data_IF_517838273696
#
_entry.id   IF_517838273696
#
_cell.length_a   1.000
_cell.length_b   1.000
_cell.length_c   1.000
_cell.angle_alpha   90.00
_cell.angle_beta   90.00
_cell.angle_gamma   90.00
#
_symmetry.space_group_name_H-M   'P 1'
#
loop_
_entity.id
_entity.type
_entity.pdbx_description
1 polymer ?
#
# COMPACT_ATOMS: atom_id res chain seq x y z
N UNK A 1 12.14 66.98 -20.15
CA UNK A 1 12.97 66.49 -19.01
C UNK A 1 11.90 65.43 -18.81
N UNK A 2 12.16 64.00 -18.74
CA UNK A 2 11.18 63.09 -17.93
C UNK A 2 12.25 62.28 -17.07
N UNK A 3 11.00 62.73 -15.89
CA UNK A 3 12.05 61.86 -14.90
C UNK A 3 11.88 60.09 -14.45
N UNK A 4 13.05 60.13 -14.91
CA UNK A 4 13.56 57.87 -14.85
C UNK A 4 13.23 57.79 -12.74
N UNK A 5 12.03 57.32 -12.54
CA UNK A 5 11.76 56.83 -11.60
C UNK A 5 10.88 56.03 -11.62
N UNK A 6 10.92 54.44 -12.27
CA UNK A 6 10.06 53.55 -12.12
C UNK A 6 11.07 52.71 -12.70
N UNK A 7 12.14 52.06 -12.10
CA UNK A 7 12.17 50.84 -12.27
C UNK A 7 13.59 49.74 -11.15
N UNK A 8 13.36 50.67 -10.08
CA UNK A 8 14.03 49.84 -8.97
C UNK A 8 12.93 49.07 -7.84
N UNK A 9 11.79 48.90 -8.25
CA UNK A 9 11.45 48.15 -7.07
C UNK A 9 10.84 46.70 -7.99
N UNK A 10 10.69 46.46 -9.16
CA UNK A 10 11.05 45.00 -9.74
C UNK A 10 12.04 44.30 -9.25
N UNK A 11 12.83 44.42 -9.14
CA UNK A 11 14.30 43.63 -9.05
C UNK A 11 14.49 43.00 -7.76
N UNK A 12 13.59 43.52 -6.62
CA UNK A 12 14.07 43.23 -5.30
C UNK A 12 13.46 41.65 -4.84
N UNK A 13 12.24 41.35 -5.29
CA UNK A 13 11.44 40.09 -4.88
C UNK A 13 11.78 38.95 -5.56
N UNK A 14 13.25 38.70 -6.34
CA UNK A 14 13.88 37.19 -7.13
C UNK A 14 14.52 36.83 -6.42
N UNK A 15 14.97 37.50 -5.09
CA UNK A 15 16.16 36.63 -4.05
C UNK A 15 15.86 36.20 -2.32
N UNK A 16 14.31 35.66 -2.25
CA UNK A 16 13.75 35.03 -1.36
C UNK A 16 14.85 33.67 -0.93
N UNK A 17 15.73 32.97 -0.65
CA UNK A 17 15.55 31.51 -0.70
C UNK A 17 14.87 30.86 -0.48
N UNK A 18 14.25 30.17 -1.80
CA UNK A 18 13.25 29.16 -1.66
C UNK A 18 13.45 27.89 -0.75
N UNK A 19 13.06 28.55 0.26
CA UNK A 19 13.12 27.29 1.72
C UNK A 19 13.29 25.76 0.94
N UNK A 20 14.83 25.17 1.24
CA UNK A 20 14.42 23.19 0.25
C UNK A 20 12.94 23.23 0.84
N UNK A 21 13.15 22.00 0.29
CA UNK A 21 11.53 20.79 0.46
C UNK A 21 12.37 20.25 1.67
N UNK A 22 13.11 19.92 1.95
CA UNK A 22 13.74 18.99 3.31
C UNK A 22 13.69 19.73 4.50
N UNK A 23 13.41 21.53 4.24
CA UNK A 23 13.19 22.15 5.16
C UNK A 23 11.63 22.54 6.18
N UNK A 24 11.17 21.52 5.18
CA UNK A 24 9.41 21.98 5.49
C UNK A 24 9.23 20.40 5.87
N UNK A 25 10.02 19.27 6.04
CA UNK A 25 9.88 17.87 6.28
C UNK A 25 10.74 17.26 7.37
N UNK A 26 10.09 17.28 8.85
CA UNK A 26 11.00 16.71 9.91
C UNK A 26 11.73 15.37 9.68
N UNK A 27 12.99 15.42 9.79
CA UNK A 27 13.73 14.25 9.59
C UNK A 27 13.14 12.44 9.53
N UNK A 28 12.54 13.19 11.43
CA UNK A 28 11.91 12.05 11.60
C UNK A 28 10.82 11.27 10.85
N UNK A 29 9.87 12.05 10.20
CA UNK A 29 9.12 11.55 9.26
C UNK A 29 9.16 11.00 8.19
N UNK A 30 10.47 11.68 7.48
CA UNK A 30 11.27 11.29 6.61
C UNK A 30 11.60 9.46 6.38
N UNK A 31 12.32 9.31 7.85
CA UNK A 31 12.79 8.15 8.31
C UNK A 31 11.77 7.28 8.54
N UNK A 32 10.38 7.85 9.26
CA UNK A 32 9.19 6.76 9.42
C UNK A 32 8.64 6.32 7.95
N UNK A 33 8.47 7.30 7.43
CA UNK A 33 7.99 6.67 5.96
C UNK A 33 9.02 5.56 5.25
N UNK A 34 10.64 6.15 5.59
CA UNK A 34 11.60 4.85 5.28
C UNK A 34 11.62 3.94 5.57
N UNK A 35 11.68 3.60 6.89
CA UNK A 35 10.80 2.75 7.40
C UNK A 35 9.79 1.42 6.75
N UNK A 36 8.84 1.82 7.10
CA UNK A 36 7.27 1.62 6.19
C UNK A 36 7.78 0.72 4.80
N UNK A 37 8.57 1.48 3.77
CA UNK A 37 8.93 1.32 2.59
C UNK A 37 9.88 -0.09 2.72
N UNK A 38 10.77 0.06 3.83
CA UNK A 38 11.80 -0.71 3.97
C UNK A 38 11.30 -2.55 3.87
N UNK A 39 10.23 -2.05 5.13
CA UNK A 39 9.35 -3.68 5.60
C UNK A 39 8.67 -3.84 4.34
N UNK A 40 8.44 -3.66 3.23
CA UNK A 40 8.03 -3.90 2.05
C UNK A 40 6.33 -3.55 2.04
N UNK A 41 5.97 -2.80 2.79
CA UNK A 41 4.95 -2.05 3.34
C UNK A 41 4.43 -1.16 2.21
N UNK A 42 2.78 -1.12 1.86
CA UNK A 42 2.14 -0.10 1.23
C UNK A 42 1.66 0.75 2.30
N UNK A 43 1.84 2.08 2.05
CA UNK A 43 1.03 3.33 2.70
C UNK A 43 -0.03 3.85 2.15
N UNK A 44 -1.27 2.80 2.65
CA UNK A 44 -2.61 3.70 2.41
C UNK A 44 -3.14 4.80 3.23
N UNK A 45 -4.40 5.34 2.82
CA UNK A 45 -5.19 6.24 3.14
C UNK A 45 -5.24 6.26 4.51
N UNK A 46 -5.97 4.67 4.76
CA UNK A 46 -6.66 4.45 5.87
C UNK A 46 -5.77 3.23 6.49
N UNK A 47 -5.48 3.67 7.71
CA UNK A 47 -5.31 2.43 8.90
C UNK A 47 -6.07 1.73 9.64
N UNK A 48 -6.35 0.81 10.05
CA UNK A 48 -7.53 0.15 11.42
C UNK A 48 -6.58 0.58 12.33
N UNK A 49 -7.42 1.38 13.21
CA UNK A 49 -7.15 1.28 14.62
C UNK A 49 -8.35 0.36 15.52
N UNK A 50 -7.51 -0.72 16.01
CA UNK A 50 -8.51 -1.81 16.92
C UNK A 50 -8.80 -1.82 17.97
N UNK A 51 -8.31 -0.59 18.95
CA UNK A 51 -8.45 -0.30 20.25
C UNK A 51 -9.79 0.60 19.75
N UNK A 52 -9.90 1.63 18.94
CA UNK A 52 -11.28 2.61 18.42
C UNK A 52 -12.26 1.61 17.63
N UNK A 53 -11.94 0.42 16.96
CA UNK A 53 -12.27 -0.57 16.31
C UNK A 53 -13.18 0.13 14.89
N UNK A 54 -12.60 1.45 14.46
CA UNK A 54 -12.28 2.10 12.96
C UNK A 54 -11.36 2.50 12.23
N UNK A 55 -11.66 2.70 11.23
CA UNK A 55 -10.46 2.97 9.98
C UNK A 55 -10.06 4.59 10.16
N UNK A 56 -9.01 4.88 10.38
CA UNK A 56 -8.41 6.71 10.65
C UNK A 56 -7.29 6.67 9.07
N UNK A 57 -7.54 8.00 9.35
CA UNK A 57 -6.59 8.69 8.40
C UNK A 57 -4.78 8.51 8.79
N UNK A 58 -4.06 7.68 7.82
CA UNK A 58 -2.75 7.74 8.05
C UNK A 58 -2.25 8.83 7.93
N UNK A 59 -1.64 9.31 9.23
CA UNK A 59 -0.20 10.51 8.85
C UNK A 59 0.61 10.75 7.46
N UNK A 60 1.10 9.53 7.74
CA UNK A 60 2.10 8.97 6.71
C UNK A 60 1.55 9.13 5.00
N UNK A 61 0.55 8.91 4.58
CA UNK A 61 0.07 9.07 3.71
C UNK A 61 -0.33 10.80 3.47
N UNK A 62 -0.82 11.36 4.36
CA UNK A 62 -1.26 13.06 4.33
C UNK A 62 -0.06 13.54 3.59
N UNK A 63 1.17 12.76 4.89
CA UNK A 63 2.68 13.09 4.44
C UNK A 63 3.35 13.65 2.92
N UNK A 64 2.77 12.17 2.56
CA UNK A 64 3.32 11.63 1.14
C UNK A 64 2.60 12.46 0.01
N UNK A 65 1.41 12.69 0.48
CA UNK A 65 0.53 13.41 -0.62
C UNK A 65 0.41 15.01 -0.62
N UNK A 66 0.87 15.61 0.77
CA UNK A 66 1.08 16.66 0.37
C UNK A 66 2.45 17.16 0.33
N UNK A 67 3.25 16.72 0.10
CA UNK A 67 4.93 16.53 -0.28
C UNK A 67 4.82 15.21 -1.09
N UNK A 68 4.43 15.27 -2.40
CA UNK A 68 4.52 14.25 -3.19
C UNK A 68 6.04 14.52 -4.14
N UNK A 69 6.29 15.58 -4.65
CA UNK A 69 7.17 16.28 -5.59
C UNK A 69 8.76 16.11 -4.48
N UNK A 70 8.38 15.91 -3.44
CA UNK A 70 9.93 16.02 -2.72
C UNK A 70 10.47 14.53 -2.17
N UNK A 71 9.06 13.58 -1.90
CA UNK A 71 9.25 12.17 -2.36
C UNK A 71 9.50 11.51 -2.64
N UNK A 72 9.21 11.55 -4.36
CA UNK A 72 8.97 11.55 -5.64
C UNK A 72 11.02 11.59 -5.94
N UNK A 73 11.41 12.99 -5.89
CA UNK A 73 12.70 13.21 -5.74
C UNK A 73 13.73 12.36 -5.39
N UNK A 74 12.98 12.26 -3.54
CA UNK A 74 13.71 11.65 -2.25
C UNK A 74 14.29 10.21 -2.69
N UNK A 75 12.99 9.34 -3.09
CA UNK A 75 13.43 8.15 -3.83
C UNK A 75 14.17 7.90 -5.03
N UNK A 76 13.98 8.57 -5.87
CA UNK A 76 14.56 8.83 -6.91
C UNK A 76 16.21 8.44 -6.67
N UNK A 77 16.61 9.36 -5.62
CA UNK A 77 17.72 9.65 -5.57
C UNK A 77 18.42 8.24 -4.76
N UNK A 78 17.02 7.38 -4.62
CA UNK A 78 17.48 6.20 -3.53
C UNK A 78 17.32 4.93 -5.01
N UNK A 79 16.96 4.99 -5.87
CA UNK A 79 16.85 3.79 -6.84
C UNK A 79 15.76 3.23 -6.82
N UNK A 80 14.58 4.26 -6.66
CA UNK A 80 13.32 4.08 -6.28
C UNK A 80 12.47 4.59 -7.33
N UNK A 81 11.44 4.30 -7.71
CA UNK A 81 10.14 5.12 -8.16
C UNK A 81 9.00 4.69 -6.99
N UNK A 82 8.82 6.16 -6.46
CA UNK A 82 7.49 6.50 -5.60
C UNK A 82 6.80 6.48 -6.38
N UNK A 83 5.27 5.39 -6.42
CA UNK A 83 4.14 5.25 -6.57
C UNK A 83 3.30 5.56 -6.22
N UNK A 84 2.41 6.21 -6.55
CA UNK A 84 1.34 6.91 -6.10
C UNK A 84 0.18 6.10 -6.52
N UNK A 85 -0.65 5.34 -6.37
CA UNK A 85 -2.11 5.20 -6.84
C UNK A 85 -3.30 6.06 -6.36
N UNK A 86 -4.04 6.33 -7.62
CA UNK A 86 -4.74 6.83 -6.86
C UNK A 86 -6.05 6.46 -6.76
N UNK A 87 -6.62 5.41 -7.34
CA UNK A 87 -7.96 5.32 -7.03
C UNK A 87 -7.97 4.25 -6.01
N UNK A 88 -6.92 2.90 -5.98
CA UNK A 88 -6.67 2.57 -4.25
C UNK A 88 -6.21 3.32 -3.09
N UNK A 89 -5.89 4.73 -3.29
CA UNK A 89 -5.67 5.57 -2.46
C UNK A 89 -4.64 5.12 -1.52
N UNK A 90 -3.07 4.72 -2.40
CA UNK A 90 -2.14 4.34 -1.51
C UNK A 90 -0.52 4.59 -2.37
N UNK A 91 0.35 4.13 -1.44
CA UNK A 91 2.14 4.41 -2.07
C UNK A 91 2.86 3.24 -1.61
N UNK A 92 3.42 2.82 -2.62
CA UNK A 92 4.22 2.16 -2.33
C UNK A 92 6.05 2.55 -3.21
N UNK A 93 7.03 1.77 -2.93
CA UNK A 93 8.13 1.98 -4.11
C UNK A 93 8.43 0.58 -5.23
N UNK A 94 8.24 0.76 -6.12
CA UNK A 94 8.66 0.42 -6.90
C UNK A 94 10.25 0.15 -7.49
N UNK A 95 10.88 -0.62 -7.62
CA UNK A 95 12.50 -0.49 -7.74
C UNK A 95 12.46 0.55 -9.21
N UNK A 96 13.86 0.98 -9.48
CA UNK A 96 14.05 1.07 -11.06
C UNK A 96 14.78 0.78 -11.30
N UNK A 97 15.31 0.01 -11.15
CA UNK A 97 16.58 -1.39 -12.38
C UNK A 97 15.54 -1.90 -12.86
N UNK A 98 16.30 -2.72 -14.24
CA UNK A 98 15.96 -3.59 -15.02
C UNK A 98 16.50 -4.88 -14.56
N UNK A 99 17.22 -4.78 -13.55
CA UNK A 99 17.05 -6.10 -12.23
C UNK A 99 16.21 -5.83 -11.14
N UNK A 100 14.94 -6.58 -11.89
CA UNK A 100 13.87 -6.75 -11.25
C UNK A 100 14.12 -7.91 -10.34
N UNK A 101 15.04 -8.00 -9.16
CA UNK A 101 15.82 -9.24 -8.43
C UNK A 101 14.29 -10.09 -8.02
N UNK A 102 14.84 -11.30 -8.04
CA UNK A 102 14.10 -12.58 -8.24
C UNK A 102 13.40 -12.30 -6.40
N UNK A 103 13.96 -11.66 -5.62
CA UNK A 103 13.10 -11.92 -4.47
C UNK A 103 11.79 -10.45 -4.37
N UNK A 104 11.62 -9.40 -5.24
CA UNK A 104 10.51 -8.83 -5.78
C UNK A 104 9.84 -9.73 -6.51
N UNK A 105 10.26 -10.37 -7.23
CA UNK A 105 9.10 -10.93 -7.89
C UNK A 105 8.21 -12.24 -7.09
N UNK A 106 9.31 -12.98 -6.53
CA UNK A 106 8.74 -13.96 -5.60
C UNK A 106 7.93 -12.95 -4.34
N UNK A 107 7.78 -11.70 -3.55
CA UNK A 107 7.54 -11.30 -2.68
C UNK A 107 5.74 -10.46 -3.40
N UNK A 108 5.50 -10.42 -4.93
CA UNK A 108 4.77 -10.18 -5.63
C UNK A 108 3.95 -11.25 -5.48
N UNK A 109 4.30 -12.10 -6.50
CA UNK A 109 4.06 -13.46 -6.92
C UNK A 109 3.06 -13.84 -5.38
N UNK A 110 3.98 -13.97 -4.12
CA UNK A 110 3.35 -14.20 -3.05
C UNK A 110 2.19 -13.85 -2.56
N UNK A 111 1.69 -12.33 -3.06
CA UNK A 111 1.08 -11.18 -2.47
C UNK A 111 -0.17 -11.73 -2.96
N UNK A 112 -0.05 -11.71 -4.57
CA UNK A 112 -1.00 -11.92 -5.64
C UNK A 112 -1.62 -13.62 -5.41
N UNK A 113 -0.82 -14.88 -4.95
CA UNK A 113 -1.49 -16.05 -4.21
C UNK A 113 -2.84 -15.86 -3.51
N UNK A 114 -2.15 -15.00 -2.43
CA UNK A 114 -2.92 -15.38 -1.49
C UNK A 114 -4.41 -14.34 -1.73
N UNK A 115 -4.29 -12.93 -2.16
CA UNK A 115 -4.97 -12.28 -2.61
C UNK A 115 -6.57 -13.29 -3.66
N UNK A 116 -5.24 -13.98 -4.17
CA UNK A 116 -6.69 -15.21 -5.63
C UNK A 116 -6.93 -15.94 -4.88
N UNK A 117 -6.40 -16.96 -3.55
CA UNK A 117 -7.01 -17.77 -3.02
C UNK A 117 -8.47 -17.12 -2.27
N UNK A 118 -8.58 -16.23 -1.63
CA UNK A 118 -9.60 -14.80 -0.78
C UNK A 118 -10.51 -14.91 -1.69
N UNK A 119 -10.14 -13.96 -2.80
CA UNK A 119 -11.04 -13.86 -3.74
C UNK A 119 -11.75 -14.73 -4.23
N UNK A 120 -11.59 -16.08 -4.72
CA UNK A 120 -11.85 -16.87 -6.03
C UNK A 120 -12.53 -17.65 -4.39
N UNK A 121 -12.54 -18.27 -2.89
CA UNK A 121 -13.05 -18.71 -2.09
C UNK A 121 -14.14 -17.38 -2.18
N UNK A 122 -14.38 -16.27 -1.19
CA UNK A 122 -15.28 -15.06 -1.34
C UNK A 122 -16.52 -15.22 -2.49
N UNK A 123 -16.35 -15.17 -3.58
CA UNK A 123 -17.05 -15.41 -5.15
C UNK A 123 -17.82 -16.55 -5.18
N UNK A 124 -16.93 -17.26 -4.60
CA UNK A 124 -17.76 -18.79 -4.35
C UNK A 124 -18.74 -19.10 -3.90
N UNK A 125 -18.91 -17.93 -2.73
CA UNK A 125 -19.57 -18.39 -1.51
C UNK A 125 -20.81 -17.00 -1.86
N UNK A 126 -21.01 -16.67 -3.10
CA UNK A 126 -22.05 -15.90 -3.47
C UNK A 126 -22.30 -14.40 -3.56
N UNK A 127 -21.01 -14.02 -2.22
CA UNK A 127 -20.80 -12.85 -2.11
C UNK A 127 -19.97 -11.89 -3.09
N UNK A 128 -19.66 -10.38 -2.62
CA UNK A 128 -19.28 -9.45 -3.40
C UNK A 128 -18.07 -9.01 -2.95
N UNK A 129 -17.08 -9.21 -3.66
CA UNK A 129 -15.53 -9.12 -3.31
C UNK A 129 -15.47 -7.56 -2.63
N UNK A 130 -16.38 -6.74 -2.82
CA UNK A 130 -16.21 -5.06 -2.51
C UNK A 130 -16.75 -5.45 -0.72
N UNK A 131 -17.34 -6.40 -0.73
CA UNK A 131 -17.45 -6.49 1.27
C UNK A 131 -15.81 -6.71 1.64
N UNK A 132 -15.20 -7.44 1.07
CA UNK A 132 -13.59 -8.07 1.86
C UNK A 132 -13.32 -6.71 2.67
N UNK A 133 -13.07 -5.76 1.60
CA UNK A 133 -12.91 -4.38 2.34
C UNK A 133 -13.44 -3.79 3.66
N UNK A 134 -14.52 -4.41 4.14
CA UNK A 134 -15.28 -3.84 5.06
C UNK A 134 -15.42 -4.85 6.55
N UNK A 135 -15.05 -4.01 7.24
CA UNK A 135 -14.03 -4.28 8.72
C UNK A 135 -15.39 -5.34 9.41
N UNK A 136 -16.24 -5.28 9.34
CA UNK A 136 -18.01 -6.05 9.87
C UNK A 136 -18.19 -7.07 8.30
N UNK A 137 -17.96 -6.91 7.45
CA UNK A 137 -18.37 -8.35 6.35
C UNK A 137 -17.17 -8.95 5.35
N UNK A 138 -15.87 -8.54 5.90
CA UNK A 138 -14.72 -9.40 5.12
C UNK A 138 -14.83 -10.64 5.81
N UNK A 139 -13.72 -11.69 5.96
CA UNK A 139 -13.10 -12.60 6.51
C UNK A 139 -13.88 -12.81 7.85
N UNK A 140 -14.66 -14.20 8.21
CA UNK A 140 -14.96 -14.15 9.54
C UNK A 140 -14.60 -15.76 9.94
N UNK A 141 -14.29 -15.94 11.16
CA UNK A 141 -13.99 -17.56 11.90
C UNK A 141 -14.47 -18.63 10.60
N UNK A 142 -15.33 -18.57 10.43
CA UNK A 142 -16.19 -19.86 9.68
C UNK A 142 -14.96 -19.93 7.91
N UNK A 143 -14.70 -18.45 7.18
CA UNK A 143 -13.95 -18.29 6.56
C UNK A 143 -12.86 -18.98 6.88
N UNK A 144 -12.17 -18.32 7.31
CA UNK A 144 -10.77 -18.71 7.97
C UNK A 144 -10.70 -20.38 8.03
N UNK A 145 -12.04 -21.22 8.78
CA UNK A 145 -11.52 -22.68 8.91
C UNK A 145 -12.00 -23.22 7.30
N UNK A 146 -12.76 -22.84 6.70
CA UNK A 146 -13.05 -23.12 5.25
C UNK A 146 -11.96 -23.07 4.57
N UNK A 147 -10.96 -21.97 4.26
CA UNK A 147 -10.18 -21.66 3.66
C UNK A 147 -8.61 -22.34 4.06
N UNK A 148 -8.85 -22.80 5.30
CA UNK A 148 -7.73 -23.73 6.20
C UNK A 148 -7.94 -25.02 5.84
N UNK A 149 -8.82 -25.61 5.67
CA UNK A 149 -9.55 -26.80 5.73
C UNK A 149 -9.53 -27.29 4.09
N UNK A 150 -9.41 -26.54 3.24
CA UNK A 150 -9.35 -26.91 1.67
C UNK A 150 -7.87 -27.45 0.85
N UNK A 151 -7.74 -28.51 0.70
CA UNK A 151 -6.49 -29.01 0.58
C UNK A 151 -5.78 -28.48 -0.62
N UNK A 152 -6.96 -28.25 -1.87
CA UNK A 152 -6.37 -27.48 -3.19
C UNK A 152 -5.22 -26.23 -2.57
N UNK A 153 -6.00 -25.24 -1.61
CA UNK A 153 -5.45 -23.83 -1.68
C UNK A 153 -4.19 -24.24 -0.26
N UNK A 154 -4.26 -25.50 0.37
CA UNK A 154 -3.15 -25.76 1.10
C UNK A 154 -1.61 -26.06 0.53
N UNK A 155 -1.94 -26.78 -0.99
CA UNK A 155 -1.23 -26.81 -1.57
C UNK A 155 -0.51 -25.98 -2.59
N UNK A 156 -1.28 -25.03 -3.19
CA UNK A 156 -1.29 -23.80 -3.66
C UNK A 156 -0.30 -22.65 -2.78
N UNK A 157 -0.75 -22.61 -0.99
CA UNK A 157 0.32 -22.11 -0.62
C UNK A 157 1.64 -22.52 -0.39
N UNK A 158 1.77 -23.77 0.03
CA UNK A 158 2.91 -24.58 -0.11
C UNK A 158 3.46 -24.43 -1.27
N UNK A 159 3.19 -24.42 -2.55
CA UNK A 159 4.12 -23.91 -3.90
C UNK A 159 4.55 -22.09 -3.31
N UNK A 160 3.76 -21.29 -2.96
CA UNK A 160 4.08 -19.97 -2.41
C UNK A 160 4.99 -19.70 -1.14
N UNK A 161 5.41 -20.85 -0.53
CA UNK A 161 6.55 -20.90 0.23
C UNK A 161 5.58 -20.27 1.29
N UNK A 162 4.42 -20.62 1.71
CA UNK A 162 3.67 -20.49 3.09
C UNK A 162 3.83 -22.08 3.62
N UNK A 163 4.61 -22.45 4.13
CA UNK A 163 4.80 -23.77 4.91
C UNK A 163 3.89 -23.63 6.01
N UNK A 164 3.31 -22.86 6.44
CA UNK A 164 2.41 -22.71 7.87
C UNK A 164 0.75 -22.82 7.61
N UNK A 165 0.72 -22.71 6.00
CA UNK A 165 -0.56 -22.45 5.61
C UNK A 165 -1.10 -21.01 5.73
N UNK A 166 -2.33 -21.17 6.00
CA UNK A 166 -3.29 -19.85 5.60
C UNK A 166 -2.69 -18.97 6.96
N UNK A 167 -2.68 -18.89 8.04
CA UNK A 167 -2.25 -17.78 8.58
C UNK A 167 -0.88 -17.21 8.64
N UNK A 168 -0.08 -18.02 8.15
CA UNK A 168 1.37 -16.92 7.92
C UNK A 168 1.05 -16.48 6.44
N UNK A 169 -0.18 -16.80 5.66
CA UNK A 169 0.20 -16.25 4.52
C UNK A 169 -1.15 -14.90 4.89
N UNK A 170 -1.68 -14.99 5.70
CA UNK A 170 -2.64 -13.69 6.12
C UNK A 170 -1.46 -13.09 7.03
N UNK A 171 -0.49 -13.62 8.20
CA UNK A 171 0.12 -12.79 8.48
C UNK A 171 1.30 -11.82 7.28
N UNK A 172 1.24 -12.71 6.24
CA UNK A 172 2.25 -11.94 5.51
C UNK A 172 1.58 -10.76 4.50
N UNK A 173 0.44 -10.65 4.24
CA UNK A 173 0.11 -9.47 3.92
C UNK A 173 -0.38 -8.56 4.85
N UNK A 174 -0.78 -8.91 6.27
CA UNK A 174 -1.06 -7.81 7.31
C UNK A 174 0.39 -7.15 7.66
N UNK A 175 1.32 -7.64 7.47
CA UNK A 175 2.38 -6.85 7.86
C UNK A 175 2.97 -6.08 6.48
N UNK A 176 1.98 -6.12 5.59
CA UNK A 176 2.51 -5.13 4.74
C UNK A 176 1.40 -4.19 4.21
N UNK A 177 0.34 -3.84 5.03
CA UNK A 177 -0.77 -3.31 5.34
C UNK A 177 -1.42 -3.41 4.08
N UNK A 178 -2.28 -4.89 3.63
CA UNK A 178 -2.81 -5.14 2.39
C UNK A 178 -3.74 -6.02 3.20
N UNK A 179 -4.12 -6.28 4.17
CA UNK A 179 -5.16 -6.78 5.47
C UNK A 179 -5.11 -6.48 6.25
N UNK A 180 -6.08 -5.83 7.33
CA UNK A 180 -6.36 -5.54 9.02
C UNK A 180 -7.18 -6.69 9.58
N UNK A 181 -6.85 -7.14 10.69
CA UNK A 181 -7.68 -7.74 11.63
C UNK A 181 -8.52 -6.64 12.24
N UNK A 182 -9.54 -7.29 12.29
CA UNK A 182 -10.56 -6.43 13.35
C UNK A 182 -11.05 -6.62 14.23
N UNK A 183 -10.42 -8.15 14.20
CA UNK A 183 -11.02 -9.03 15.95
C UNK A 183 -10.07 -10.00 15.88
N UNK A 184 -10.30 -11.34 16.80
CA UNK A 184 -10.07 -12.56 16.62
C UNK A 184 -10.52 -13.06 16.09
N UNK A 185 -10.49 -13.76 14.90
CA UNK A 185 -10.48 -14.27 13.65
C UNK A 185 -11.53 -14.21 12.52
N UNK A 186 -11.17 -12.37 12.52
CA UNK A 186 -11.67 -11.45 11.50
C UNK A 186 -10.68 -10.69 11.17
N UNK A 187 -11.13 -10.56 9.52
CA UNK A 187 -9.58 -9.92 8.59
C UNK A 187 -10.86 -9.23 7.68
N UNK A 188 -10.28 -7.99 7.11
CA UNK A 188 -10.97 -7.27 5.73
C UNK A 188 -9.45 -6.54 5.21
N UNK A 189 -9.60 -7.05 3.69
CA UNK A 189 -8.72 -6.19 2.74
C UNK A 189 -8.39 -4.31 2.72
N UNK A 190 -7.34 -4.12 3.11
CA UNK A 190 -7.14 -2.13 2.88
C UNK A 190 -7.33 -1.84 1.34
N UNK A 191 -7.53 -0.90 1.39
CA UNK A 191 -7.75 -0.09 -0.20
C UNK A 191 -6.97 -0.66 -1.04
N UNK A 192 -5.28 -1.11 -0.66
CA UNK A 192 -4.68 -1.76 -1.49
C UNK A 192 -4.20 -3.03 -1.11
N UNK A 193 -4.94 -3.83 -0.84
CA UNK A 193 -5.85 -5.07 -0.87
C UNK A 193 -6.83 -5.67 -2.02
N UNK A 194 -7.77 -4.85 -1.91
CA UNK A 194 -8.57 -4.30 -2.81
C UNK A 194 -8.61 -4.28 -4.32
N UNK A 195 -7.22 -2.99 -4.27
CA UNK A 195 -7.23 -2.83 -5.80
C UNK A 195 -6.12 -3.45 -6.05
N UNK A 196 -5.67 -4.23 -5.77
CA UNK A 196 -4.72 -5.44 -6.12
C UNK A 196 -5.50 -6.83 -6.64
N UNK A 197 -6.38 -7.34 -5.65
CA UNK A 197 -7.32 -8.14 -5.98
C UNK A 197 -8.44 -7.75 -7.18
N UNK A 198 -8.53 -6.60 -7.40
CA UNK A 198 -9.59 -6.38 -8.64
C UNK A 198 -8.30 -6.07 -9.82
N UNK A 199 -7.34 -5.80 -10.21
CA UNK A 199 -6.48 -6.05 -10.68
C UNK A 199 -6.45 -7.66 -11.34
N UNK A 200 -6.25 -8.31 -10.37
CA UNK A 200 -5.48 -9.86 -10.10
C UNK A 200 -7.32 -10.53 -11.16
N UNK A 201 -8.25 -10.35 -10.47
CA UNK A 201 -9.57 -10.51 -11.72
C UNK A 201 -9.84 -10.09 -12.89
N UNK A 202 -9.45 -8.89 -13.02
CA UNK A 202 -9.00 -8.00 -14.43
C UNK A 202 -8.40 -8.80 -15.10
N UNK A 203 -7.36 -9.18 -14.69
CA UNK A 203 -6.47 -9.89 -15.71
C UNK A 203 -6.48 -11.05 -16.11
N UNK A 204 -7.16 -12.06 -14.95
CA UNK A 204 -7.88 -13.16 -15.36
C UNK A 204 -8.80 -13.35 -15.98
N UNK A 205 -10.23 -12.40 -16.22
CA UNK A 205 -10.84 -12.30 -16.71
C UNK A 205 -10.47 -12.11 -18.56
N UNK A 206 -9.29 -11.52 -18.39
CA UNK A 206 -8.75 -10.78 -20.11
C UNK A 206 -8.19 -12.35 -20.78
N UNK A 207 -7.57 -12.85 -19.95
CA UNK A 207 -7.06 -13.83 -20.34
C UNK A 207 -7.50 -15.44 -20.65
#
# INVERSE_FOLDING_TARGET
>A
MPDFVETRDAENKLNEPQASSFEQILPAHSAAIYREFQAGRVIVRDVWDANRSELRANPLYNLLYNHLSHFRTFYEHLGSELVFNETGAFFFLKESSDDESEEHDENAFRVQVVLLLIGRYFARSGRDLDYLGRPEAGLNEQDLANLGADEEYQDILRAARFEKGLSEALDYLEKRNLLFRSGAGRYFLSSAGIYFLNQLVQEYEQS
#
